data_IF_293163545232
#
_entry.id   IF_293163545232
#
_cell.length_a   1.000
_cell.length_b   1.000
_cell.length_c   1.000
_cell.angle_alpha   90.00
_cell.angle_beta   90.00
_cell.angle_gamma   90.00
#
_symmetry.space_group_name_H-M   'P 1'
#
loop_
_entity.id
_entity.type
_entity.pdbx_description
1 polymer ?
#
# COMPACT_ATOMS: atom_id res chain seq x y z
N UNK A 1 3.29 -9.75 -21.63
CA UNK A 1 2.38 -9.37 -20.82
C UNK A 1 0.62 -8.80 -21.36
N UNK A 2 0.28 -7.75 -22.59
CA UNK A 2 -0.10 -7.76 -23.07
C UNK A 2 -0.70 -8.86 -24.63
N UNK A 3 0.40 -9.41 -25.15
CA UNK A 3 0.04 -10.62 -25.79
C UNK A 3 -0.37 -11.73 -25.16
N UNK A 4 -0.23 -11.69 -24.26
CA UNK A 4 -1.20 -12.83 -22.58
C UNK A 4 -2.17 -12.64 -22.11
N UNK A 5 -2.94 -11.58 -22.29
CA UNK A 5 -3.92 -10.50 -21.84
C UNK A 5 -4.68 -11.57 -21.96
N UNK A 6 -5.80 -12.91 -22.62
CA UNK A 6 -6.54 -13.36 -22.11
C UNK A 6 -6.02 -14.73 -21.50
N UNK A 7 -5.00 -15.47 -21.70
CA UNK A 7 -4.43 -16.66 -20.44
C UNK A 7 -4.45 -15.89 -19.28
N UNK A 8 -3.65 -14.28 -19.39
CA UNK A 8 -3.42 -13.78 -17.74
C UNK A 8 -5.01 -13.88 -17.15
N UNK A 9 -5.96 -13.08 -17.79
CA UNK A 9 -7.37 -13.16 -17.40
C UNK A 9 -7.98 -14.22 -16.75
N UNK A 10 -7.97 -15.34 -17.90
CA UNK A 10 -8.82 -16.39 -17.31
C UNK A 10 -8.14 -17.27 -16.12
N UNK A 11 -6.77 -17.54 -15.76
CA UNK A 11 -6.10 -18.16 -14.99
C UNK A 11 -6.63 -17.19 -13.60
N UNK A 12 -6.08 -15.90 -13.76
CA UNK A 12 -6.24 -14.65 -12.80
C UNK A 12 -7.66 -14.96 -12.12
N UNK A 13 -8.86 -14.97 -12.89
CA UNK A 13 -10.24 -15.16 -12.61
C UNK A 13 -10.01 -16.77 -11.72
N UNK A 14 -9.61 -17.36 -11.98
CA UNK A 14 -9.90 -18.80 -11.81
C UNK A 14 -9.05 -19.04 -10.21
N UNK A 15 -8.15 -18.54 -10.24
CA UNK A 15 -7.39 -18.71 -9.06
C UNK A 15 -7.56 -17.91 -8.18
N UNK A 16 -8.19 -16.52 -8.33
CA UNK A 16 -8.67 -15.40 -7.36
C UNK A 16 -10.21 -15.34 -6.91
N UNK A 17 -10.83 -15.95 -8.02
CA UNK A 17 -12.36 -15.14 -7.90
C UNK A 17 -12.64 -13.76 -8.11
N UNK A 18 -11.59 -13.05 -8.35
CA UNK A 18 -11.83 -11.63 -9.22
C UNK A 18 -12.79 -11.42 -10.75
N UNK A 19 -13.33 -10.18 -10.63
CA UNK A 19 -13.82 -10.37 -12.07
C UNK A 19 -12.77 -10.13 -13.22
N UNK A 20 -13.56 -10.52 -14.36
CA UNK A 20 -12.53 -10.12 -15.27
C UNK A 20 -12.56 -9.07 -16.03
N UNK A 21 -13.23 -7.49 -15.42
CA UNK A 21 -13.01 -6.50 -15.86
C UNK A 21 -12.26 -5.91 -14.55
N UNK A 22 -11.87 -6.77 -13.45
CA UNK A 22 -10.88 -6.17 -12.41
C UNK A 22 -9.53 -6.33 -13.22
N UNK A 23 -9.16 -7.76 -13.35
CA UNK A 23 -8.11 -8.09 -13.89
C UNK A 23 -7.77 -7.50 -14.70
N UNK A 24 -8.35 -7.26 -16.13
CA UNK A 24 -8.14 -6.31 -17.54
C UNK A 24 -7.68 -5.24 -16.42
N UNK A 25 -8.36 -3.99 -16.09
CA UNK A 25 -8.10 -3.00 -15.65
C UNK A 25 -6.37 -3.13 -14.60
N UNK A 26 -6.55 -3.85 -14.26
CA UNK A 26 -4.91 -4.28 -13.27
C UNK A 26 -4.01 -4.52 -14.30
N UNK A 27 -4.12 -5.14 -15.03
CA UNK A 27 -3.08 -6.05 -16.59
C UNK A 27 -3.40 -4.37 -17.38
N UNK A 28 -3.48 -3.61 -17.69
CA UNK A 28 -3.66 -1.81 -17.98
C UNK A 28 -2.60 -1.12 -16.83
N UNK A 29 -3.12 -0.86 -15.74
CA UNK A 29 -2.37 -0.28 -14.85
C UNK A 29 -0.71 -1.02 -14.75
N UNK A 30 -0.32 -2.63 -14.25
CA UNK A 30 0.61 -2.85 -14.36
C UNK A 30 1.92 -2.52 -15.62
N UNK A 31 0.86 -2.69 -16.81
CA UNK A 31 1.84 -2.37 -18.26
C UNK A 31 1.83 -0.88 -18.27
N UNK A 32 0.62 0.18 -18.02
CA UNK A 32 1.26 1.56 -17.76
C UNK A 32 2.08 2.20 -16.74
N UNK A 33 2.79 1.16 -15.45
CA UNK A 33 3.35 1.36 -14.51
C UNK A 33 4.91 1.20 -15.20
N UNK A 34 4.72 0.15 -15.74
CA UNK A 34 6.06 -0.41 -16.42
C UNK A 34 6.96 0.47 -17.48
N UNK A 35 5.99 1.41 -18.68
CA UNK A 35 6.12 2.36 -19.65
C UNK A 35 6.76 3.34 -18.75
N UNK A 36 5.59 3.86 -17.40
CA UNK A 36 6.09 5.29 -16.84
C UNK A 36 7.27 5.14 -16.47
N UNK A 37 7.77 3.94 -15.89
CA UNK A 37 9.02 3.41 -15.19
C UNK A 37 10.62 3.72 -16.31
N UNK A 38 10.01 3.13 -17.44
CA UNK A 38 10.57 3.56 -18.58
C UNK A 38 11.22 5.05 -19.29
N UNK A 39 9.95 5.70 -19.17
CA UNK A 39 10.27 6.81 -19.68
C UNK A 39 10.81 7.77 -18.42
N UNK A 40 10.86 7.26 -16.80
CA UNK A 40 11.47 8.02 -15.78
C UNK A 40 12.94 7.92 -15.83
N UNK A 41 12.90 6.99 -16.39
CA UNK A 41 14.89 6.82 -16.03
C UNK A 41 15.63 7.35 -17.28
N UNK A 42 14.78 7.59 -18.44
CA UNK A 42 15.15 8.25 -19.23
C UNK A 42 15.99 9.74 -19.65
N UNK A 43 14.89 10.44 -18.02
CA UNK A 43 15.01 11.50 -17.82
C UNK A 43 16.64 11.98 -16.93
N UNK A 44 16.73 10.81 -16.17
CA UNK A 44 17.88 10.87 -15.61
C UNK A 44 18.17 11.39 -14.39
N UNK A 45 17.15 11.94 -13.74
CA UNK A 45 16.65 13.15 -12.46
C UNK A 45 16.79 12.18 -11.26
N UNK A 46 16.49 11.31 -11.42
CA UNK A 46 15.75 9.66 -10.21
C UNK A 46 17.65 9.91 -10.03
N UNK A 47 19.13 9.62 -10.58
CA UNK A 47 19.86 9.54 -10.25
C UNK A 47 20.82 10.55 -9.32
N UNK A 48 19.64 11.81 -8.60
CA UNK A 48 20.26 13.05 -8.29
C UNK A 48 21.66 13.52 -7.68
N UNK A 49 22.07 13.58 -9.18
CA UNK A 49 23.64 13.96 -9.61
C UNK A 49 23.77 15.34 -8.77
N UNK A 50 25.08 15.43 -8.04
CA UNK A 50 25.70 16.84 -7.21
C UNK A 50 27.39 16.53 -7.56
N UNK A 51 27.64 17.80 -7.81
CA UNK A 51 28.92 18.18 -7.53
C UNK A 51 29.36 18.99 -6.95
N UNK A 52 30.66 19.13 -6.31
CA UNK A 52 31.07 20.19 -5.71
C UNK A 52 33.01 20.35 -5.91
N UNK A 53 32.85 21.76 -6.84
CA UNK A 53 34.09 21.89 -7.43
C UNK A 53 35.21 21.61 -6.54
N UNK A 54 36.65 21.76 -6.48
CA UNK A 54 37.38 21.54 -5.91
C UNK A 54 37.83 23.06 -5.20
N UNK A 55 38.33 23.44 -3.65
CA UNK A 55 38.41 24.60 -3.57
C UNK A 55 40.10 24.17 -2.48
N UNK A 56 41.12 24.56 -3.71
CA UNK A 56 42.03 24.38 -3.10
C UNK A 56 42.44 25.49 -1.60
N UNK A 57 42.21 26.74 -1.88
CA UNK A 57 42.92 27.67 -1.38
C UNK A 57 41.81 28.02 -0.29
N UNK A 58 40.76 27.29 0.08
CA UNK A 58 39.59 27.18 1.05
C UNK A 58 40.10 27.13 2.16
N UNK A 59 39.83 28.17 3.31
CA UNK A 59 40.27 28.34 4.66
C UNK A 59 39.08 27.69 5.63
N UNK A 60 39.66 27.13 6.93
CA UNK A 60 41.02 26.42 7.36
C UNK A 60 41.31 25.26 6.69
N UNK A 61 40.35 24.63 5.47
CA UNK A 61 41.03 23.16 5.23
C UNK A 61 40.76 23.70 3.87
N UNK A 62 41.47 23.06 3.03
CA UNK A 62 41.06 22.86 1.32
C UNK A 62 40.06 21.81 0.99
N UNK A 63 39.07 21.94 0.19
CA UNK A 63 38.32 20.79 -0.22
C UNK A 63 38.91 20.23 -1.46
N UNK A 64 38.98 19.19 -1.44
CA UNK A 64 38.37 17.99 -2.92
C UNK A 64 37.18 18.50 -3.71
N UNK A 65 37.34 17.75 -4.78
CA UNK A 65 36.38 17.83 -6.33
C UNK A 65 35.99 16.74 -5.10
N UNK A 66 34.25 16.62 -5.20
CA UNK A 66 33.49 15.72 -4.89
C UNK A 66 32.16 15.44 -5.59
N UNK A 67 32.16 14.15 -6.66
CA UNK A 67 30.88 13.96 -7.30
C UNK A 67 30.03 12.62 -6.38
N UNK A 68 28.82 12.69 -6.69
CA UNK A 68 27.94 11.93 -5.80
C UNK A 68 26.45 11.69 -7.09
N UNK A 69 26.21 10.39 -6.88
CA UNK A 69 25.15 10.14 -7.41
C UNK A 69 24.06 8.53 -7.07
N UNK A 70 23.27 8.31 -7.07
CA UNK A 70 22.20 6.98 -6.61
C UNK A 70 23.05 6.09 -7.56
N UNK A 71 22.93 5.01 -6.80
CA UNK A 71 23.35 4.05 -7.49
C UNK A 71 22.15 2.55 -7.04
N UNK A 72 22.32 1.50 -7.71
CA UNK A 72 21.32 0.29 -7.58
C UNK A 72 22.21 -0.22 -6.05
N UNK A 73 21.11 -0.85 -5.75
CA UNK A 73 21.12 -1.22 -3.93
C UNK A 73 22.22 -2.39 -4.15
N UNK A 74 21.09 -3.18 -5.24
CA UNK A 74 21.72 -4.54 -5.56
C UNK A 74 20.75 -5.10 -5.88
N UNK A 75 20.51 -6.42 -5.23
CA UNK A 75 19.87 -7.83 -5.95
C UNK A 75 18.57 -7.65 -4.62
N UNK A 76 17.09 -7.35 -5.51
CA UNK A 76 16.09 -7.33 -4.52
C UNK A 76 14.94 -8.53 -4.62
N UNK A 77 14.56 -9.06 -3.03
CA UNK A 77 13.54 -10.02 -3.15
C UNK A 77 12.44 -9.23 -3.06
N UNK A 78 11.39 -9.70 -4.30
CA UNK A 78 10.01 -8.91 -3.66
C UNK A 78 8.96 -10.15 -3.68
N UNK A 79 8.09 -9.80 -2.77
CA UNK A 79 6.89 -10.53 -2.41
C UNK A 79 5.78 -10.14 -2.81
N UNK A 80 4.78 -10.23 -3.88
CA UNK A 80 3.94 -10.04 -4.46
C UNK A 80 2.47 -10.65 -3.17
N UNK A 81 1.45 -9.26 -3.37
CA UNK A 81 0.68 -9.53 -2.87
C UNK A 81 -0.46 -10.07 -3.32
N UNK A 82 -1.41 -10.83 -2.83
CA UNK A 82 -2.08 -11.31 -2.58
C UNK A 82 -3.49 -10.77 -3.67
N UNK A 83 -3.80 -9.54 -2.86
CA UNK A 83 -5.53 -9.01 -3.84
C UNK A 83 -5.12 -7.85 -4.80
N UNK A 84 -3.38 -8.12 -5.16
CA UNK A 84 -3.37 -7.35 -6.70
C UNK A 84 -2.43 -7.95 -7.42
N UNK A 85 -2.80 -9.52 -8.07
CA UNK A 85 -2.30 -10.63 -8.70
C UNK A 85 -1.25 -9.85 -9.60
N UNK A 86 -1.51 -8.95 -9.81
CA UNK A 86 -0.38 -7.97 -11.35
C UNK A 86 -0.11 -7.04 -10.93
N UNK A 87 -0.54 -6.06 -9.88
CA UNK A 87 -0.19 -4.44 -9.83
C UNK A 87 0.51 -4.53 -9.12
N UNK A 88 0.56 -5.10 -8.06
CA UNK A 88 1.37 -5.45 -6.56
C UNK A 88 2.17 -7.02 -6.72
N UNK A 89 2.72 -7.38 -7.70
CA UNK A 89 2.99 -8.67 -7.95
C UNK A 89 4.42 -8.85 -8.55
N UNK A 90 4.23 -10.11 -9.39
CA UNK A 90 4.73 -10.28 -10.05
C UNK A 90 6.08 -9.29 -11.16
N UNK A 91 5.60 -8.53 -11.46
CA UNK A 91 5.68 -7.58 -12.69
C UNK A 91 5.07 -6.24 -12.11
N UNK A 92 4.63 -6.22 -10.80
CA UNK A 92 3.84 -5.00 -10.41
C UNK A 92 5.29 -4.14 -9.62
N UNK A 93 4.56 -2.98 -9.02
CA UNK A 93 5.17 -1.67 -8.52
C UNK A 93 6.63 -2.16 -7.89
N UNK A 94 7.12 -3.40 -7.11
CA UNK A 94 7.90 -3.13 -6.50
C UNK A 94 9.11 -3.62 -7.22
N UNK A 95 8.55 -4.92 -8.35
CA UNK A 95 9.65 -5.48 -9.18
C UNK A 95 10.00 -4.35 -10.63
N UNK A 96 8.82 -3.40 -11.09
CA UNK A 96 9.36 -2.30 -11.64
C UNK A 96 10.35 -1.56 -11.21
N UNK A 97 10.24 -0.89 -9.77
CA UNK A 97 11.02 0.18 -9.78
C UNK A 97 12.37 -0.36 -9.22
N UNK A 98 12.24 -1.79 -8.99
CA UNK A 98 13.90 -2.23 -8.58
C UNK A 98 14.52 -2.16 -9.98
N UNK A 99 13.89 -2.87 -10.90
CA UNK A 99 14.64 -3.27 -11.94
C UNK A 99 15.24 -1.49 -12.62
N UNK A 100 14.18 -0.75 -12.79
CA UNK A 100 14.51 0.82 -13.41
C UNK A 100 15.16 1.38 -12.23
N UNK A 101 15.98 0.72 -10.81
CA UNK A 101 16.50 1.38 -10.34
C UNK A 101 17.90 0.46 -10.66
N UNK A 102 17.84 -0.55 -11.19
CA UNK A 102 18.99 -1.41 -12.05
C UNK A 102 19.46 -2.33 -11.38
N UNK A 103 18.23 -2.42 -10.38
CA UNK A 103 18.73 -4.26 -9.40
C UNK A 103 18.18 -5.39 -10.33
N UNK A 104 19.20 -6.57 -9.91
CA UNK A 104 18.41 -7.90 -10.31
C UNK A 104 17.11 -8.00 -9.20
N UNK A 105 16.02 -8.53 -10.09
CA UNK A 105 14.84 -8.82 -8.82
C UNK A 105 14.51 -10.64 -8.93
N UNK A 106 14.43 -10.95 -8.05
CA UNK A 106 14.21 -12.45 -7.55
C UNK A 106 12.59 -12.01 -6.75
N UNK A 107 11.01 -12.22 -7.29
CA UNK A 107 10.19 -12.84 -6.94
C UNK A 107 9.72 -13.78 -6.09
N UNK A 108 9.09 -13.90 -5.27
CA UNK A 108 8.92 -14.79 -4.39
C UNK A 108 6.96 -14.45 -4.61
N UNK A 109 6.54 -15.73 -5.78
CA UNK A 109 5.19 -15.98 -5.74
C UNK A 109 4.24 -16.30 -4.76
N UNK A 110 3.29 -15.15 -4.79
CA UNK A 110 2.00 -15.57 -3.85
C UNK A 110 1.37 -16.66 -3.79
N UNK A 111 1.28 -17.44 -2.68
CA UNK A 111 0.56 -19.02 -3.52
C UNK A 111 -1.19 -18.91 -3.25
N UNK A 112 -1.47 -17.23 -3.68
CA UNK A 112 -2.81 -17.22 -4.02
C UNK A 112 -3.16 -17.28 -5.45
N UNK A 113 -2.17 -17.22 -6.43
CA UNK A 113 -2.04 -17.29 -7.76
C UNK A 113 -0.82 -17.27 -8.71
N UNK A 114 -0.77 -18.65 -8.10
CA UNK A 114 0.91 -19.04 -8.71
C UNK A 114 0.55 -18.90 -10.47
N UNK A 115 -0.18 -19.39 -11.27
CA UNK A 115 -0.32 -19.55 -12.14
C UNK A 115 0.06 -18.34 -13.26
N UNK A 116 -1.03 -16.98 -12.54
CA UNK A 116 -0.47 -15.87 -12.81
C UNK A 116 1.12 -15.08 -12.65
N UNK A 117 1.20 -15.69 -11.62
CA UNK A 117 3.06 -15.25 -11.49
C UNK A 117 3.58 -15.99 -12.77
N UNK A 118 3.22 -17.65 -13.13
CA UNK A 118 3.91 -17.97 -14.00
C UNK A 118 4.17 -17.05 -15.15
N UNK A 119 2.98 -16.62 -15.64
CA UNK A 119 2.62 -16.71 -17.11
C UNK A 119 3.27 -15.14 -17.12
N UNK A 120 2.87 -14.51 -16.08
CA UNK A 120 3.79 -12.96 -16.01
C UNK A 120 5.44 -13.21 -16.12
N UNK A 121 5.96 -13.79 -15.24
CA UNK A 121 7.30 -14.38 -15.11
C UNK A 121 7.86 -14.76 -16.29
N UNK A 122 7.06 -15.75 -17.32
CA UNK A 122 7.27 -16.30 -19.10
C UNK A 122 7.55 -14.74 -19.72
N UNK A 123 6.61 -14.22 -19.30
CA UNK A 123 6.52 -12.47 -20.31
C UNK A 123 7.77 -11.78 -20.14
N UNK A 124 8.12 -11.79 -18.82
CA UNK A 124 9.37 -10.99 -18.44
C UNK A 124 10.57 -11.39 -19.03
N UNK A 125 10.46 -12.63 -19.03
CA UNK A 125 11.72 -13.24 -19.59
C UNK A 125 11.94 -13.61 -20.40
N UNK A 126 10.95 -13.69 -21.76
CA UNK A 126 10.96 -13.55 -23.08
C UNK A 126 10.98 -12.11 -23.52
N UNK A 127 10.28 -11.05 -22.82
CA UNK A 127 11.11 -9.55 -23.16
C UNK A 127 12.72 -9.17 -22.43
N UNK A 128 13.75 -9.60 -22.02
CA UNK A 128 14.48 -10.03 -21.83
C UNK A 128 14.94 -10.63 -22.34
N UNK A 129 15.24 -11.77 -22.88
CA UNK A 129 15.54 -12.46 -24.11
C UNK A 129 15.78 -11.71 -25.76
N UNK A 130 14.24 -10.79 -25.57
CA UNK A 130 13.99 -10.11 -26.91
C UNK A 130 15.19 -8.88 -27.10
N UNK A 131 15.33 -8.21 -25.71
CA UNK A 131 15.99 -7.49 -25.42
C UNK A 131 18.23 -7.65 -25.28
N UNK A 132 18.12 -8.97 -25.70
CA UNK A 132 19.43 -9.39 -25.72
C UNK A 132 20.14 -9.14 -24.11
N UNK A 133 19.06 -9.15 -22.74
CA UNK A 133 19.62 -8.71 -21.58
C UNK A 133 19.94 -10.32 -21.17
N UNK A 134 20.32 -10.28 -19.77
CA UNK A 134 20.78 -11.17 -19.38
C UNK A 134 19.58 -12.14 -18.14
N UNK A 135 19.53 -13.16 -18.50
CA UNK A 135 18.47 -13.69 -17.73
C UNK A 135 18.16 -13.41 -15.92
N UNK A 136 19.53 -13.37 -15.62
CA UNK A 136 19.37 -13.42 -14.11
C UNK A 136 19.13 -12.15 -13.79
N UNK A 137 18.90 -10.67 -14.66
CA UNK A 137 18.14 -9.63 -14.18
C UNK A 137 17.22 -9.94 -13.36
N UNK A 138 15.71 -10.75 -13.90
CA UNK A 138 14.55 -11.33 -13.14
C UNK A 138 15.04 -13.05 -12.76
N UNK A 139 14.20 -13.38 -11.63
CA UNK A 139 13.69 -14.55 -12.00
C UNK A 139 12.63 -14.47 -10.67
N UNK A 140 11.92 -15.89 -10.71
CA UNK A 140 10.52 -16.24 -9.73
C UNK A 140 10.72 -17.08 -9.34
N UNK A 141 10.45 -17.08 -8.16
CA UNK A 141 10.42 -18.51 -7.02
C UNK A 141 9.05 -18.99 -6.44
N UNK A 142 8.94 -19.99 -6.33
CA UNK A 142 7.38 -20.62 -6.44
C UNK A 142 7.58 -20.99 -4.89
N UNK A 143 6.83 -20.90 -3.72
CA UNK A 143 7.32 -21.61 -2.63
C UNK A 143 5.70 -22.38 -2.01
N UNK A 144 5.77 -23.32 -1.19
CA UNK A 144 4.75 -24.12 -0.76
C UNK A 144 4.07 -23.50 0.09
N UNK A 145 3.12 -23.99 0.72
CA UNK A 145 2.38 -23.38 2.15
C UNK A 145 3.11 -23.10 3.45
N UNK A 146 4.33 -23.59 3.53
CA UNK A 146 5.62 -22.73 4.11
C UNK A 146 6.05 -21.49 4.70
N UNK A 147 6.98 -20.86 5.48
CA UNK A 147 7.48 -19.95 5.59
C UNK A 147 8.97 -20.17 4.79
N UNK A 148 9.43 -21.05 4.77
CA UNK A 148 10.77 -21.82 4.37
C UNK A 148 11.44 -20.98 3.03
N UNK A 149 10.55 -20.96 1.87
CA UNK A 149 11.16 -20.22 0.70
C UNK A 149 11.28 -18.82 0.56
N UNK A 150 10.66 -18.30 2.10
CA UNK A 150 10.19 -16.51 2.12
C UNK A 150 11.60 -16.59 3.17
N UNK A 151 11.87 -17.00 4.29
CA UNK A 151 12.77 -17.04 5.10
C UNK A 151 14.10 -17.33 4.22
N UNK A 152 14.53 -18.40 3.70
CA UNK A 152 15.82 -18.87 2.69
C UNK A 152 15.87 -17.52 2.02
N UNK A 153 15.14 -16.94 1.26
CA UNK A 153 14.98 -15.76 0.21
C UNK A 153 15.66 -14.46 1.07
N UNK A 154 15.18 -14.00 2.05
CA UNK A 154 15.61 -12.82 3.17
C UNK A 154 16.86 -13.12 3.45
N UNK A 155 16.79 -14.29 3.84
CA UNK A 155 18.10 -14.84 4.28
C UNK A 155 19.80 -14.75 4.01
N UNK A 156 19.24 -14.39 2.65
CA UNK A 156 19.95 -15.00 1.39
C UNK A 156 21.30 -13.64 1.32
N UNK A 157 22.90 -14.19 1.52
CA UNK A 157 23.46 -12.86 1.24
C UNK A 157 23.52 -12.29 0.12
N UNK A 158 23.43 -12.83 -0.48
CA UNK A 158 23.47 -11.73 -1.86
C UNK A 158 22.17 -10.92 -1.69
N UNK A 159 20.99 -11.00 -1.26
CA UNK A 159 19.99 -10.26 -0.93
C UNK A 159 20.66 -8.75 -0.42
N UNK A 160 19.77 -7.53 -1.16
CA UNK A 160 20.22 -6.45 -0.76
C UNK A 160 18.86 -5.41 0.11
N UNK A 161 18.02 -5.94 -0.84
CA UNK A 161 17.11 -5.51 -0.01
C UNK A 161 15.31 -6.37 -0.26
N UNK A 162 14.70 -5.99 0.69
CA UNK A 162 13.10 -6.51 0.49
C UNK A 162 12.16 -5.77 -0.17
N UNK A 163 10.83 -5.48 -1.18
CA UNK A 163 10.28 -5.43 -1.12
C UNK A 163 8.71 -6.05 -0.46
N UNK A 164 7.69 -6.02 -0.02
CA UNK A 164 6.70 -6.66 0.39
C UNK A 164 5.40 -5.33 0.66
N UNK A 165 4.56 -6.48 0.32
CA UNK A 165 3.24 -5.95 0.38
C UNK A 165 2.38 -7.21 1.26
N UNK A 166 1.77 -6.80 2.21
CA UNK A 166 0.93 -7.88 2.51
C UNK A 166 0.71 -7.46 4.25
N UNK A 167 0.21 -8.78 4.91
CA UNK A 167 -0.30 -8.38 6.36
C UNK A 167 0.56 -8.29 7.54
N UNK A 168 0.18 -6.89 7.99
CA UNK A 168 1.46 -6.62 9.24
C UNK A 168 2.02 -8.06 9.99
N UNK A 169 1.02 -9.08 10.12
CA UNK A 169 1.94 -10.05 10.67
C UNK A 169 2.55 -10.89 10.14
N UNK A 170 2.61 -11.04 8.60
CA UNK A 170 3.48 -11.56 7.91
C UNK A 170 4.90 -10.59 7.75
N UNK A 171 4.63 -9.05 7.41
CA UNK A 171 6.00 -8.16 6.81
C UNK A 171 6.44 -8.23 8.11
N UNK A 172 6.06 -7.79 9.40
CA UNK A 172 7.25 -7.65 10.49
C UNK A 172 7.89 -9.34 11.07
N UNK A 173 7.34 -10.27 10.79
CA UNK A 173 8.01 -11.52 10.51
C UNK A 173 8.91 -11.20 9.44
N UNK A 174 8.93 -10.86 8.31
CA UNK A 174 9.88 -10.66 7.36
C UNK A 174 11.39 -9.78 7.47
N UNK A 175 10.72 -8.69 8.56
CA UNK A 175 11.35 -7.25 8.65
C UNK A 175 12.65 -7.46 9.65
N UNK A 176 11.91 -8.58 11.26
CA UNK A 176 12.77 -9.13 12.14
C UNK A 176 13.94 -9.73 11.59
N UNK A 177 13.28 -10.56 10.70
CA UNK A 177 14.50 -11.29 9.74
C UNK A 177 15.88 -10.42 9.34
N UNK A 178 15.26 -9.15 8.33
CA UNK A 178 16.15 -8.59 7.60
C UNK A 178 17.15 -7.79 8.87
N UNK A 179 16.47 -7.80 9.99
CA UNK A 179 17.12 -7.02 10.73
C UNK A 179 18.07 -7.75 11.79
N UNK A 180 17.87 -8.85 11.84
CA UNK A 180 18.63 -10.15 12.63
C UNK A 180 19.78 -10.63 11.32
N UNK A 181 19.99 -10.43 10.65
CA UNK A 181 21.38 -10.89 9.27
C UNK A 181 22.35 -10.32 10.12
N UNK A 182 23.22 -10.90 10.14
CA UNK A 182 24.48 -10.32 10.34
C UNK A 182 25.20 -8.70 9.12
N UNK A 183 24.42 -8.82 8.32
CA UNK A 183 24.85 -7.52 7.28
C UNK A 183 22.86 -7.08 7.21
N UNK A 184 22.39 -6.04 7.98
CA UNK A 184 21.12 -6.10 7.88
C UNK A 184 20.60 -5.03 6.76
N UNK A 185 19.48 -5.53 5.97
CA UNK A 185 19.19 -5.06 4.75
C UNK A 185 18.05 -4.20 5.03
N UNK A 186 17.50 -3.20 3.99
CA UNK A 186 16.64 -2.52 3.84
C UNK A 186 14.94 -3.68 3.88
N UNK A 187 14.18 -3.13 4.69
CA UNK A 187 13.12 -3.67 4.04
C UNK A 187 11.58 -2.87 4.14
N UNK A 188 11.33 -2.84 2.77
CA UNK A 188 10.23 -2.04 2.27
C UNK A 188 8.86 -2.30 2.31
N UNK A 189 8.08 -3.09 3.61
CA UNK A 189 6.64 -3.41 3.72
C UNK A 189 6.06 -2.17 3.68
N UNK A 190 4.92 -2.79 2.92
CA UNK A 190 3.06 -2.11 3.21
C UNK A 190 2.75 -2.99 3.85
N UNK A 191 2.09 -2.60 4.78
CA UNK A 191 1.47 -4.01 5.76
C UNK A 191 -0.22 -3.68 6.26
N UNK A 192 -0.83 -2.66 6.76
CA UNK A 192 -2.28 -2.92 7.47
C UNK A 192 -2.65 -1.24 7.08
N UNK A 193 -3.84 -1.11 7.19
CA UNK A 193 -4.43 0.16 7.40
C UNK A 193 -5.53 0.68 7.46
N UNK A 194 -6.15 0.92 8.55
CA UNK A 194 -7.65 1.39 8.56
C UNK A 194 -8.34 2.29 7.71
N UNK A 195 -7.73 2.97 7.38
CA UNK A 195 -7.70 4.22 6.78
C UNK A 195 -9.49 5.15 6.68
N UNK A 196 -8.93 6.05 7.92
CA UNK A 196 -10.17 6.42 8.55
C UNK A 196 -10.79 8.16 7.98
N UNK A 197 -11.43 7.85 7.86
CA UNK A 197 -12.42 8.94 6.86
C UNK A 197 -13.21 9.70 8.23
N UNK A 198 -12.50 11.00 8.28
CA UNK A 198 -13.35 12.12 9.44
C UNK A 198 -14.63 13.10 8.49
N UNK A 199 -15.51 13.15 8.96
CA UNK A 199 -16.49 13.56 8.46
C UNK A 199 -17.05 14.67 9.11
N UNK A 200 -17.35 15.96 8.79
CA UNK A 200 -17.29 17.22 9.38
C UNK A 200 -18.84 17.58 9.52
N UNK A 201 -19.16 18.71 10.50
CA UNK A 201 -20.60 19.04 10.54
C UNK A 201 -21.64 19.09 9.03
N UNK A 202 -20.88 20.62 8.55
CA UNK A 202 -20.76 20.94 7.10
C UNK A 202 -21.68 20.23 5.81
N UNK A 203 -20.37 18.95 5.96
CA UNK A 203 -20.43 18.20 4.89
C UNK A 203 -21.41 17.10 5.40
N UNK A 204 -21.17 16.91 6.63
CA UNK A 204 -22.91 15.92 7.23
C UNK A 204 -24.07 16.34 6.73
N UNK A 205 -24.05 17.37 7.05
CA UNK A 205 -25.66 18.05 7.02
C UNK A 205 -25.76 18.49 5.40
N UNK A 206 -24.98 18.64 4.67
CA UNK A 206 -24.95 19.11 3.23
C UNK A 206 -25.59 17.53 2.34
N UNK A 207 -24.50 16.78 2.74
CA UNK A 207 -24.05 15.74 1.57
C UNK A 207 -23.84 14.40 2.23
N UNK A 208 -24.49 14.44 3.83
CA UNK A 208 -24.53 12.98 4.46
C UNK A 208 -24.98 11.44 3.89
N UNK A 209 -26.28 11.82 3.17
CA UNK A 209 -26.37 10.55 2.41
C UNK A 209 -25.79 10.69 1.12
N UNK A 210 -24.92 10.88 0.59
CA UNK A 210 -24.33 11.13 -0.76
C UNK A 210 -23.09 10.67 -0.17
N UNK A 211 -22.69 11.09 0.70
CA UNK A 211 -21.18 10.48 1.52
C UNK A 211 -21.03 8.74 2.24
N UNK A 212 -22.37 8.71 2.62
CA UNK A 212 -22.98 7.37 3.13
C UNK A 212 -22.88 6.62 1.74
N UNK A 213 -23.46 6.70 1.12
CA UNK A 213 -23.60 5.68 -0.57
C UNK A 213 -21.95 5.40 -1.13
N UNK A 214 -21.10 6.58 -0.96
CA UNK A 214 -20.35 6.51 -1.48
C UNK A 214 -18.88 5.70 -0.96
N UNK A 215 -19.29 6.06 0.75
CA UNK A 215 -18.33 4.97 1.63
C UNK A 215 -19.09 3.33 1.46
N UNK A 216 -20.10 3.27 1.39
CA UNK A 216 -20.80 1.70 1.37
C UNK A 216 -20.55 0.76 0.35
N UNK A 217 -20.14 1.94 -0.54
CA UNK A 217 -19.45 1.84 -2.28
C UNK A 217 -17.77 1.14 -2.08
N UNK A 218 -17.01 2.03 -1.64
CA UNK A 218 -15.89 1.78 -1.30
C UNK A 218 -15.89 1.33 -0.47
N UNK A 219 -16.03 0.87 0.69
CA UNK A 219 -16.20 -0.36 1.74
C UNK A 219 -16.32 -1.74 1.14
N UNK A 220 -17.39 -1.77 0.59
CA UNK A 220 -17.71 -2.96 -0.25
C UNK A 220 -16.68 -3.39 -1.81
N UNK A 221 -16.26 -2.58 -1.92
CA UNK A 221 -15.17 -3.08 -3.58
C UNK A 221 -14.65 -3.56 -3.52
N UNK A 222 -14.77 -4.92 -4.62
CA UNK A 222 -13.89 -5.97 -4.79
C UNK A 222 -13.64 -7.28 -3.01
N UNK A 223 -14.71 -7.08 -2.41
CA UNK A 223 -15.21 -7.47 -1.12
C UNK A 223 -14.44 -6.97 -0.18
N UNK A 224 -14.13 -5.87 0.12
CA UNK A 224 -13.46 -4.75 0.90
C UNK A 224 -12.02 -5.38 1.23
N UNK A 225 -11.13 -5.71 -0.15
CA UNK A 225 -10.04 -6.46 -0.02
C UNK A 225 -8.60 -5.27 -1.04
N UNK A 226 -8.75 -3.84 0.02
CA UNK A 226 -8.08 -3.27 -0.54
C UNK A 226 -7.33 -2.67 0.30
N UNK A 227 -6.00 -2.85 0.27
CA UNK A 227 -5.29 -1.97 1.19
C UNK A 227 -5.75 -0.57 1.75
N UNK A 228 -6.55 0.24 1.02
CA UNK A 228 -6.95 2.05 1.36
C UNK A 228 -8.27 1.43 1.74
N UNK A 229 -8.88 0.28 2.09
CA UNK A 229 -10.13 0.79 2.25
C UNK A 229 -10.51 1.29 3.76
N UNK A 230 -11.40 2.43 3.41
CA UNK A 230 -11.78 2.92 4.12
C UNK A 230 -12.62 1.96 5.79
N UNK A 231 -12.14 1.24 6.67
CA UNK A 231 -12.97 0.68 7.36
C UNK A 231 -13.26 1.43 8.64
N UNK A 232 -12.93 2.42 8.80
CA UNK A 232 -13.39 3.59 9.93
C UNK A 232 -13.86 5.16 9.29
N UNK A 233 -14.93 5.42 10.02
CA UNK A 233 -15.70 6.81 9.95
C UNK A 233 -15.92 7.58 11.19
N UNK A 234 -15.06 8.37 11.25
CA UNK A 234 -15.34 9.33 12.67
C UNK A 234 -16.37 10.62 12.46
N UNK A 235 -17.39 10.82 13.27
CA UNK A 235 -18.25 11.41 13.18
C UNK A 235 -18.75 12.34 14.45
N UNK A 236 -19.18 13.25 14.15
CA UNK A 236 -19.79 14.17 15.29
C UNK A 236 -21.34 13.72 15.53
N UNK A 237 -21.62 13.24 16.58
CA UNK A 237 -23.17 12.32 17.26
C UNK A 237 -23.87 13.50 16.98
N UNK A 238 -24.76 12.84 17.36
CA UNK A 238 -26.47 13.99 17.22
C UNK A 238 -27.86 12.88 15.41
N UNK A 239 -28.41 13.96 15.24
CA UNK A 239 -29.36 13.28 14.68
C UNK A 239 -29.15 13.20 13.27
N UNK A 240 -27.91 13.76 12.57
CA UNK A 240 -27.29 13.93 11.24
C UNK A 240 -26.25 12.56 11.05
N UNK A 241 -25.87 12.19 12.28
CA UNK A 241 -25.15 10.60 12.18
C UNK A 241 -25.87 9.72 12.50
N UNK A 242 -26.81 9.48 13.33
CA UNK A 242 -27.71 8.83 13.52
C UNK A 242 -28.76 8.35 11.99
N UNK A 243 -29.25 8.77 11.37
CA UNK A 243 -29.37 9.60 9.60
C UNK A 243 -28.46 9.01 8.72
N UNK A 244 -27.45 9.31 8.56
CA UNK A 244 -26.01 8.88 8.19
C UNK A 244 -25.90 7.05 8.20
N UNK A 245 -26.12 6.68 9.70
CA UNK A 245 -26.13 5.24 9.79
C UNK A 245 -26.95 4.65 8.92
N UNK A 246 -27.96 4.89 9.17
CA UNK A 246 -29.08 4.46 8.63
C UNK A 246 -29.21 4.16 7.08
N UNK A 247 -28.67 5.52 6.66
CA UNK A 247 -28.44 5.65 5.19
C UNK A 247 -27.25 4.87 4.29
N UNK A 248 -25.95 4.52 5.21
CA UNK A 248 -24.97 3.37 5.20
C UNK A 248 -25.23 2.27 5.17
N UNK A 249 -26.01 1.94 6.03
CA UNK A 249 -26.97 0.35 6.57
C UNK A 249 -27.95 -0.04 5.46
N UNK A 250 -29.01 0.82 5.40
CA UNK A 250 -29.71 0.47 3.33
C UNK A 250 -28.98 0.27 2.70
N UNK A 251 -27.61 1.33 2.31
CA UNK A 251 -26.74 1.09 0.94
C UNK A 251 -26.37 -0.72 0.91
N UNK A 252 -25.30 -0.45 2.46
CA UNK A 252 -24.90 -2.05 2.80
C UNK A 252 -25.33 -3.57 2.46
N UNK A 253 -27.10 -3.03 3.00
CA UNK A 253 -27.88 -4.47 3.05
C UNK A 253 -28.04 -4.29 1.48
N UNK A 254 -27.88 -3.75 0.13
CA UNK A 254 -28.29 -3.94 -0.97
C UNK A 254 -27.14 -4.65 -1.66
N UNK A 255 -25.78 -4.91 -0.92
CA UNK A 255 -24.42 -5.51 -1.65
C UNK A 255 -24.58 -7.25 -1.76
N UNK A 256 -24.74 -7.71 -2.68
CA UNK A 256 -24.54 -8.80 -2.35
C UNK A 256 -23.05 -9.46 -2.42
N UNK A 257 -23.08 -10.84 -1.94
CA UNK A 257 -22.07 -11.70 -1.41
C UNK A 257 -20.86 -11.78 -2.62
N UNK A 258 -20.00 -11.56 -1.94
CA UNK A 258 -18.74 -11.62 -3.16
C UNK A 258 -17.54 -12.55 -2.75
N UNK A 259 -16.99 -12.96 -3.61
CA UNK A 259 -15.71 -14.14 -3.46
C UNK A 259 -14.30 -13.36 -3.10
N UNK A 260 -14.12 -13.70 -1.96
CA UNK A 260 -12.72 -13.51 -1.31
C UNK A 260 -11.74 -14.20 -1.76
N UNK A 261 -10.58 -13.78 -1.67
CA UNK A 261 -9.29 -14.36 -2.18
C UNK A 261 -8.87 -15.63 -2.18
N UNK A 262 -8.62 -16.03 -0.87
CA UNK A 262 -8.43 -16.85 -0.33
C UNK A 262 -9.27 -17.47 0.93
N UNK A 263 -9.20 -18.98 1.24
CA UNK A 263 -9.74 -19.49 2.41
C UNK A 263 -9.35 -18.73 3.76
N UNK A 264 -8.07 -18.74 3.83
CA UNK A 264 -7.29 -18.03 4.94
C UNK A 264 -7.89 -16.46 5.05
N UNK A 265 -8.03 -15.90 4.28
CA UNK A 265 -8.47 -14.47 4.27
C UNK A 265 -9.73 -14.21 4.54
N UNK A 266 -10.54 -15.01 3.84
CA UNK A 266 -12.46 -15.31 4.36
C UNK A 266 -12.21 -15.84 5.75
N UNK A 267 -11.59 -16.65 6.75
CA UNK A 267 -11.52 -16.77 7.96
C UNK A 267 -11.06 -16.10 8.67
N UNK A 268 -9.88 -15.26 8.54
CA UNK A 268 -9.48 -14.17 8.98
C UNK A 268 -10.79 -12.56 8.78
N UNK A 269 -11.23 -12.74 7.53
CA UNK A 269 -12.29 -11.42 8.08
C UNK A 269 -13.42 -11.82 9.03
N UNK A 270 -13.88 -13.65 8.83
CA UNK A 270 -14.94 -13.93 10.17
C UNK A 270 -14.15 -13.44 11.24
N UNK A 271 -12.99 -13.97 11.87
CA UNK A 271 -12.19 -13.80 13.21
C UNK A 271 -12.62 -12.68 13.63
N UNK A 272 -11.90 -11.33 12.47
CA UNK A 272 -12.25 -10.07 12.37
C UNK A 272 -13.59 -9.61 13.25
N UNK A 273 -14.81 -9.97 12.23
CA UNK A 273 -16.01 -9.70 12.92
C UNK A 273 -16.57 -10.54 13.89
N UNK A 274 -16.25 -11.58 14.39
CA UNK A 274 -16.45 -12.09 15.52
C UNK A 274 -16.26 -11.29 17.01
N UNK A 275 -14.06 -10.86 16.33
CA UNK A 275 -14.01 -9.69 17.00
C UNK A 275 -15.33 -8.68 17.64
N UNK A 276 -15.10 -8.25 16.38
CA UNK A 276 -15.54 -6.68 16.20
C UNK A 276 -16.86 -6.79 17.54
N UNK A 277 -17.88 -7.44 17.29
CA UNK A 277 -18.98 -8.26 17.27
C UNK A 277 -19.21 -7.99 19.46
N UNK A 278 -17.96 -9.05 19.45
CA UNK A 278 -17.75 -9.21 21.21
C UNK A 278 -17.13 -8.30 21.84
N UNK A 279 -17.20 -6.94 21.21
CA UNK A 279 -16.29 -5.98 21.37
C UNK A 279 -16.85 -5.00 22.44
N UNK A 280 -16.38 -5.12 23.47
CA UNK A 280 -17.58 -4.40 24.83
C UNK A 280 -17.35 -2.45 24.66
N UNK A 281 -19.23 -2.10 24.08
CA UNK A 281 -18.91 -0.59 23.86
C UNK A 281 -19.27 -0.63 22.42
N UNK A 282 -18.98 -1.67 21.65
CA UNK A 282 -19.43 -1.96 20.23
C UNK A 282 -20.94 -1.95 19.75
N UNK A 283 -21.53 -1.72 18.92
CA UNK A 283 -22.93 -1.65 18.89
C UNK A 283 -23.40 -2.52 17.28
N UNK A 284 -23.75 -3.58 16.96
CA UNK A 284 -24.21 -4.00 15.76
C UNK A 284 -25.36 -2.82 15.21
N UNK A 285 -24.87 -2.31 14.04
CA UNK A 285 -26.19 -1.29 12.91
C UNK A 285 -26.39 -2.50 12.40
N UNK A 286 -25.56 -2.91 11.83
CA UNK A 286 -26.35 -4.28 10.23
C UNK A 286 -25.08 -5.22 10.12
N UNK A 287 -26.01 -6.24 10.28
CA UNK A 287 -25.35 -7.95 10.35
C UNK A 287 -25.83 -8.35 8.85
N UNK A 288 -24.70 -9.33 8.51
CA UNK A 288 -25.38 -10.37 7.14
C UNK A 288 -24.83 -11.76 7.56
N UNK A 289 -25.47 -12.59 6.60
CA UNK A 289 -24.57 -13.97 6.64
C UNK A 289 -23.35 -14.17 5.91
N UNK A 290 -22.25 -14.62 6.63
CA UNK A 290 -20.70 -14.86 5.43
C UNK A 290 -20.84 -16.65 5.78
N UNK A 291 -20.99 -17.13 4.73
CA UNK A 291 -20.27 -18.55 4.76
C UNK A 291 -18.81 -18.60 3.77
N UNK A 292 -18.45 -19.35 4.13
CA UNK A 292 -17.22 -20.08 3.44
C UNK A 292 -16.45 -19.08 2.93
N UNK A 293 -16.03 -18.97 1.47
CA UNK A 293 -15.39 -17.90 0.51
C UNK A 293 -16.10 -16.86 0.21
N UNK A 294 -17.10 -16.33 1.06
CA UNK A 294 -17.79 -15.29 0.42
C UNK A 294 -17.71 -14.21 1.65
N UNK A 295 -17.89 -13.13 1.16
CA UNK A 295 -17.99 -11.64 2.52
C UNK A 295 -18.86 -11.00 1.68
N UNK A 296 -19.52 -10.67 2.89
CA UNK A 296 -20.93 -9.53 3.28
C UNK A 296 -20.75 -8.61 3.77
N UNK A 297 -21.27 -7.53 4.18
CA UNK A 297 -21.13 -6.38 4.58
C UNK A 297 -21.19 -6.30 6.37
N UNK A 298 -20.65 -5.78 6.96
CA UNK A 298 -21.16 -5.58 8.30
C UNK A 298 -20.84 -4.45 8.80
N UNK A 299 -21.92 -3.73 9.68
CA UNK A 299 -21.58 -2.31 10.04
C UNK A 299 -22.11 -2.22 11.77
N UNK A 300 -20.73 -1.58 12.05
CA UNK A 300 -20.56 -1.41 13.77
C UNK A 300 -20.53 0.11 13.86
N UNK A 301 -21.12 0.35 14.96
CA UNK A 301 -20.52 1.91 15.78
C UNK A 301 -20.35 1.69 17.14
N UNK A 302 -19.77 2.47 17.49
CA UNK A 302 -18.96 2.82 19.20
C UNK A 302 -18.76 4.26 19.13
N UNK A 303 -18.50 4.71 20.35
CA UNK A 303 -18.20 6.07 20.87
C UNK A 303 -16.66 5.85 20.87
N UNK A 304 -16.15 7.54 20.50
CA UNK A 304 -14.67 8.13 20.43
C UNK A 304 -14.28 7.71 22.33
N UNK A 305 -15.49 7.74 22.81
CA UNK A 305 -14.97 7.37 24.39
C UNK A 305 -14.04 5.93 24.50
N UNK A 306 -15.22 5.10 23.72
CA UNK A 306 -14.21 3.42 24.04
C UNK A 306 -13.51 3.44 22.96
N UNK A 307 -13.68 3.84 21.75
CA UNK A 307 -12.01 4.34 20.75
C UNK A 307 -11.08 4.24 21.51
N UNK A 308 -10.75 5.84 22.09
CA UNK A 308 -9.51 5.90 22.86
C UNK A 308 -9.17 5.08 24.06
N UNK A 309 -10.41 4.64 24.56
CA UNK A 309 -10.07 3.24 25.38
C UNK A 309 -9.48 2.11 25.20
N UNK A 310 -9.69 1.22 23.91
CA UNK A 310 -9.43 0.10 23.82
C UNK A 310 -8.94 0.19 22.13
N UNK A 311 -7.04 -0.14 22.05
CA UNK A 311 -6.57 -0.12 21.03
C UNK A 311 -6.70 -1.38 19.91
N UNK A 312 -7.73 -2.32 20.83
CA UNK A 312 -8.05 -3.57 19.54
C UNK A 312 -8.75 -3.12 18.73
N UNK A 313 -9.96 -1.57 18.56
CA UNK A 313 -11.15 -1.32 17.51
C UNK A 313 -9.91 -0.58 16.85
N UNK A 314 -8.62 -0.43 17.11
CA UNK A 314 -7.81 -0.08 15.26
C UNK A 314 -6.98 -0.93 14.33
N UNK A 315 -7.27 -2.14 14.81
CA UNK A 315 -6.52 -3.53 13.99
C UNK A 315 -7.39 -3.86 12.84
N UNK A 316 -6.78 -3.72 11.50
CA UNK A 316 -7.55 -4.02 10.88
C UNK A 316 -8.11 -5.40 10.05
N UNK A 317 -9.57 -5.14 9.82
CA UNK A 317 -9.83 -6.68 9.37
C UNK A 317 -9.89 -5.98 8.13
N UNK A 318 -10.17 -7.14 7.15
CA UNK A 318 -9.59 -6.82 5.81
C UNK A 318 -11.05 -7.74 4.81
N UNK A 319 -11.50 -6.79 5.25
CA UNK A 319 -13.01 -7.03 4.15
C UNK A 319 -13.78 -5.76 4.46
N UNK A 320 -15.42 -6.00 4.14
CA UNK A 320 -16.34 -5.46 4.07
C UNK A 320 -16.93 -4.57 5.24
N UNK A 321 -16.20 -4.59 6.55
CA UNK A 321 -16.40 -4.33 8.07
C UNK A 321 -16.46 -2.87 8.17
N UNK A 322 -17.65 -1.92 8.18
CA UNK A 322 -17.13 -0.43 8.44
C UNK A 322 -17.93 -0.28 10.25
N UNK A 323 -16.89 0.57 10.66
CA UNK A 323 -17.35 1.03 12.45
C UNK A 323 -17.19 2.54 12.08
N UNK A 324 -18.34 2.79 12.42
CA UNK A 324 -18.82 4.44 13.02
C UNK A 324 -18.35 4.76 14.60
N UNK A 325 -17.29 5.89 14.38
CA UNK A 325 -17.32 6.43 15.40
C UNK A 325 -17.47 8.02 15.82
N UNK A 326 -18.37 7.67 17.00
CA UNK A 326 -19.10 8.89 17.27
C UNK A 326 -18.81 9.70 18.23
N UNK A 327 -18.04 10.95 17.67
CA UNK A 327 -17.47 11.94 18.93
C UNK A 327 -18.51 13.21 19.12
N UNK A 328 -18.74 13.52 20.29
CA UNK A 328 -19.63 14.37 20.97
C UNK A 328 -19.05 15.59 20.75
N UNK A 329 -17.91 16.03 20.00
CA UNK A 329 -17.13 17.32 20.08
C UNK A 329 -15.98 17.13 19.14
N UNK A 330 -15.63 18.01 18.05
CA UNK A 330 -14.32 18.64 17.22
C UNK A 330 -13.56 17.94 18.56
N UNK A 331 -13.07 18.25 19.43
CA UNK A 331 -12.23 18.00 20.51
C UNK A 331 -11.77 16.51 20.17
N UNK A 332 -13.06 15.68 20.73
CA UNK A 332 -12.89 14.37 20.90
C UNK A 332 -12.49 13.66 19.47
N UNK A 333 -12.91 14.38 18.31
CA UNK A 333 -13.09 13.73 17.38
C UNK A 333 -11.06 13.83 16.65
N UNK A 334 -11.13 15.16 16.87
CA UNK A 334 -9.17 15.40 17.43
C UNK A 334 -8.29 14.30 18.25
N UNK A 335 -8.92 14.15 18.98
CA UNK A 335 -8.10 12.83 19.92
C UNK A 335 -8.19 11.31 19.23
N UNK A 336 -9.24 11.06 18.71
CA UNK A 336 -9.53 9.83 17.85
C UNK A 336 -8.46 10.16 16.84
N UNK A 337 -8.22 11.21 15.99
CA UNK A 337 -7.23 11.27 15.13
C UNK A 337 -5.85 10.81 15.86
N UNK A 338 -5.87 11.51 16.91
CA UNK A 338 -4.22 11.74 17.31
C UNK A 338 -3.94 10.19 18.21
N UNK A 339 -4.71 9.28 18.52
CA UNK A 339 -4.76 8.45 18.78
C UNK A 339 -4.24 7.15 17.69
N UNK A 340 -4.72 7.43 16.46
CA UNK A 340 -4.26 6.87 15.40
C UNK A 340 -3.17 5.99 15.35
N UNK A 341 -2.84 4.77 15.15
CA UNK A 341 -1.38 4.29 14.45
C UNK A 341 -1.42 5.25 12.83
N UNK A 342 0.05 4.54 12.20
CA UNK A 342 0.62 5.31 10.68
C UNK A 342 -0.59 4.54 10.60
N UNK A 343 -0.99 5.25 9.13
CA UNK A 343 -2.40 5.20 7.90
C UNK A 343 -1.45 4.99 6.68
N UNK A 344 -2.12 4.57 5.18
CA UNK A 344 -2.00 4.52 4.38
C UNK A 344 -2.76 5.99 3.90
N UNK A 345 -3.78 5.73 4.21
CA UNK A 345 -4.80 7.38 3.86
C UNK A 345 -5.44 7.54 5.14
N UNK A 346 -5.75 8.98 5.35
CA UNK A 346 -6.90 10.02 6.08
C UNK A 346 -7.72 10.32 4.82
N UNK A 347 -8.86 10.56 5.23
CA UNK A 347 -10.19 11.29 4.06
C UNK A 347 -10.52 12.37 5.01
N UNK A 348 -10.58 13.79 4.66
CA UNK A 348 -11.65 14.79 5.62
C UNK A 348 -12.99 15.07 4.25
N UNK A 349 -14.07 14.84 4.98
CA UNK A 349 -15.07 15.35 4.25
C UNK A 349 -15.61 16.75 4.75
N UNK A 350 -15.52 17.20 4.39
CA UNK A 350 -15.58 18.84 4.07
C UNK A 350 -16.64 19.67 3.74
N UNK A 351 -16.86 20.76 3.80
CA UNK A 351 -17.76 22.16 3.44
C UNK A 351 -16.95 23.14 3.43
N UNK A 352 -17.72 24.19 2.72
CA UNK A 352 -16.66 25.40 3.14
C UNK A 352 -16.27 26.08 4.54
N UNK A 353 -17.58 26.14 5.47
CA UNK A 353 -17.75 26.22 6.72
C UNK A 353 -16.73 25.34 7.97
N UNK A 354 -16.86 24.11 7.59
CA UNK A 354 -15.72 22.96 7.86
C UNK A 354 -14.25 23.80 7.70
N UNK A 355 -13.83 24.72 6.80
CA UNK A 355 -12.45 24.92 6.46
C UNK A 355 -11.78 25.14 7.58
N UNK A 356 -12.29 26.23 8.61
CA UNK A 356 -11.35 26.54 9.83
C UNK A 356 -11.17 25.54 10.74
N UNK A 357 -12.25 24.57 11.24
CA UNK A 357 -12.39 23.60 11.95
C UNK A 357 -10.97 22.11 11.22
N UNK A 358 -11.18 22.24 9.81
CA UNK A 358 -10.45 21.05 9.28
C UNK A 358 -8.89 21.59 9.00
N UNK A 359 -8.30 22.61 9.48
CA UNK A 359 -6.88 23.76 9.10
C UNK A 359 -6.24 23.02 10.41
N UNK A 360 -7.36 22.95 11.57
CA UNK A 360 -6.33 22.10 12.77
C UNK A 360 -6.19 20.84 12.45
N UNK A 361 -6.98 19.84 12.03
CA UNK A 361 -6.44 18.48 11.94
C UNK A 361 -4.88 17.92 10.75
N UNK A 362 -5.09 19.07 9.53
CA UNK A 362 -4.12 19.29 8.72
C UNK A 362 -2.62 18.47 9.22
N UNK A 363 -2.20 19.38 10.68
CA UNK A 363 -0.86 18.79 11.06
C UNK A 363 -0.88 17.61 11.89
N UNK A 364 -1.84 17.29 12.22
CA UNK A 364 -2.53 15.80 12.76
C UNK A 364 -2.35 14.57 11.96
N UNK A 365 -3.03 14.32 10.57
CA UNK A 365 -2.82 13.97 9.73
C UNK A 365 -2.02 13.40 8.67
N UNK A 366 -1.22 14.51 8.68
CA UNK A 366 0.44 14.71 7.57
C UNK A 366 1.36 14.16 8.87
N UNK A 367 1.30 13.57 9.83
CA UNK A 367 1.77 12.77 10.54
C UNK A 367 1.50 11.56 10.75
N UNK A 368 0.40 11.20 10.21
CA UNK A 368 -0.64 9.84 10.62
C UNK A 368 -0.74 8.73 8.82
N UNK A 369 -0.30 9.63 8.27
CA UNK A 369 -0.66 9.61 6.79
C UNK A 369 0.47 9.60 5.91
N UNK A 370 0.43 8.85 4.84
CA UNK A 370 1.36 9.13 3.10
C UNK A 370 -0.02 9.83 2.71
N UNK A 371 -0.78 10.03 2.38
CA UNK A 371 -1.93 10.53 1.37
C UNK A 371 -3.05 10.91 2.56
N UNK A 372 -3.21 12.34 2.44
CA UNK A 372 -4.51 12.89 2.56
C UNK A 372 -5.06 13.05 2.00
N UNK A 373 -6.73 13.05 1.85
CA UNK A 373 -7.42 13.02 0.54
C UNK A 373 -8.77 14.41 1.45
N UNK A 374 -8.99 15.19 0.94
CA UNK A 374 -11.05 15.84 0.37
C UNK A 374 -12.03 15.19 -0.61
N UNK A 375 -12.90 14.83 0.30
CA UNK A 375 -14.29 14.80 -0.12
C UNK A 375 -14.56 13.98 -1.44
N UNK A 376 -13.40 12.28 -1.21
CA UNK A 376 -13.26 11.82 -2.04
C UNK A 376 -12.93 10.39 -1.20
N UNK A 377 -13.39 9.27 -1.84
CA UNK A 377 -12.72 8.36 -0.85
C UNK A 377 -11.82 7.29 -1.27
N UNK A 378 -11.17 6.73 -0.69
CA UNK A 378 -9.01 6.71 -0.67
C UNK A 378 -9.25 5.20 -1.37
N UNK A 379 -9.89 4.24 -1.73
CA UNK A 379 -10.28 2.98 -2.46
C UNK A 379 -9.49 3.19 -3.41
N UNK A 380 -8.54 2.62 -3.94
CA UNK A 380 -7.78 2.93 -5.74
C UNK A 380 -6.39 4.11 -4.88
N UNK A 381 -5.66 3.61 -5.84
CA UNK A 381 -4.60 4.46 -6.07
C UNK A 381 -3.57 4.70 -7.13
N UNK A 382 -3.85 6.14 -7.82
CA UNK A 382 -2.91 6.69 -9.00
C UNK A 382 -1.43 6.32 -9.30
N UNK A 383 -1.44 5.99 -10.04
CA UNK A 383 0.29 5.98 -10.87
C UNK A 383 1.14 6.95 -11.25
N UNK A 384 1.49 8.13 -10.41
CA UNK A 384 1.75 8.84 -11.11
C UNK A 384 3.12 9.75 -9.88
N UNK A 385 3.71 10.44 -10.33
CA UNK A 385 5.37 11.46 -9.70
C UNK A 385 4.65 11.75 -8.20
N UNK A 386 3.88 12.13 -8.05
CA UNK A 386 3.17 13.27 -6.77
C UNK A 386 2.66 11.86 -5.56
N UNK A 387 2.54 10.94 -6.58
CA UNK A 387 1.72 10.26 -5.58
C UNK A 387 2.51 9.62 -4.18
N UNK A 388 2.03 9.15 -3.04
CA UNK A 388 2.55 8.62 -2.14
C UNK A 388 1.76 7.90 -1.84
N UNK A 389 1.75 6.36 -1.63
CA UNK A 389 1.24 4.92 -1.01
C UNK A 389 2.47 4.52 -0.21
N UNK A 390 2.01 4.96 1.15
CA UNK A 390 2.84 4.40 2.28
C UNK A 390 2.73 5.04 3.45
N UNK A 391 3.41 5.27 4.30
CA UNK A 391 2.89 6.18 5.86
C UNK A 391 3.98 5.68 7.12
N UNK A 392 3.76 6.06 8.45
CA UNK A 392 3.90 5.90 9.55
C UNK A 392 3.87 4.37 9.90
N UNK A 393 5.17 3.58 10.68
CA UNK A 393 3.65 2.20 11.04
C UNK A 393 2.96 2.37 11.77
N UNK A 394 2.48 1.30 11.24
CA UNK A 394 1.92 0.31 11.02
C UNK A 394 1.94 -0.12 9.26
N UNK A 395 1.40 1.35 8.69
CA UNK A 395 1.04 1.11 7.42
C UNK A 395 2.72 0.91 6.52
N UNK A 396 3.27 1.25 6.77
CA UNK A 396 4.53 1.08 6.29
C UNK A 396 6.21 0.31 7.17
N UNK A 397 7.13 0.05 6.97
CA UNK A 397 8.01 -0.28 7.86
C UNK A 397 9.58 1.24 7.47
N UNK A 398 8.92 1.31 6.28
CA UNK A 398 9.61 2.80 5.74
C UNK A 398 8.72 4.33 5.53
N UNK A 399 8.66 5.56 6.61
CA UNK A 399 7.76 6.25 6.39
C UNK A 399 8.46 7.31 5.50
N UNK A 400 9.62 7.21 4.89
CA UNK A 400 10.36 7.95 4.13
C UNK A 400 10.18 7.60 2.85
N UNK A 401 9.36 6.20 2.55
CA UNK A 401 9.40 5.83 1.05
C UNK A 401 7.72 5.69 0.93
N UNK A 402 7.77 5.55 -0.41
CA UNK A 402 6.43 5.43 -1.18
C UNK A 402 6.25 3.96 -2.04
N UNK A 403 5.23 3.26 -2.12
CA UNK A 403 5.58 1.54 -3.13
C UNK A 403 4.59 2.33 -4.44
N UNK A 404 4.36 3.66 -4.92
CA UNK A 404 3.28 3.73 -6.39
C UNK A 404 4.25 4.79 -6.48
N UNK A 405 4.24 5.35 -7.77
CA UNK A 405 4.69 6.33 -8.75
C UNK A 405 5.93 6.15 -8.68
N UNK A 406 6.73 7.29 -9.33
CA UNK A 406 8.19 7.36 -9.65
C UNK A 406 9.00 7.41 -8.65
N UNK A 407 8.73 7.83 -7.28
CA UNK A 407 9.52 8.57 -6.29
C UNK A 407 9.78 6.73 -5.58
N UNK A 408 8.72 5.81 -5.86
CA UNK A 408 9.36 4.20 -5.41
C UNK A 408 10.14 3.82 -5.45
N UNK A 409 11.27 4.55 -6.76
CA UNK A 409 12.67 3.51 -7.30
C UNK A 409 13.54 4.40 -6.29
N UNK A 410 13.30 5.23 -5.57
CA UNK A 410 14.41 5.67 -4.34
C UNK A 410 14.58 4.47 -3.34
N UNK A 411 13.70 3.29 -3.08
CA UNK A 411 14.05 2.45 -2.03
C UNK A 411 15.04 1.79 -2.92
N UNK A 412 15.39 1.73 -3.56
CA UNK A 412 16.13 0.97 -4.73
C UNK A 412 17.42 1.23 -4.60
N UNK A 413 17.79 2.81 -4.40
CA UNK A 413 18.93 3.24 -4.53
C UNK A 413 19.69 3.66 -3.46
N UNK A 414 21.02 3.95 -3.61
CA UNK A 414 21.37 4.34 -2.34
C UNK A 414 22.96 5.73 -3.19
N UNK A 415 23.43 6.50 -2.14
CA UNK A 415 24.09 7.56 -2.55
C UNK A 415 25.38 7.29 -2.69
N UNK A 416 26.14 7.32 -3.56
CA UNK A 416 27.89 6.82 -3.78
C UNK A 416 28.46 8.59 -3.85
N UNK A 417 29.43 8.73 -3.49
CA UNK A 417 30.31 9.65 -3.39
C UNK A 417 31.52 9.41 -3.32
N UNK A 418 31.75 10.33 -4.72
CA UNK A 418 33.07 9.49 -5.54
C UNK A 418 34.02 10.92 -5.01
N UNK A 419 35.19 10.82 -4.30
CA UNK A 419 35.93 12.18 -3.60
C UNK A 419 37.82 11.88 -4.96
N UNK A 420 37.96 13.03 -4.86
CA UNK A 420 38.98 12.87 -5.83
C UNK A 420 39.39 11.53 -7.08
N UNK A 421 38.23 11.09 -7.42
CA UNK A 421 38.44 10.22 -8.33
C UNK A 421 38.94 10.64 -9.91
N UNK A 422 40.00 9.88 -10.22
CA UNK A 422 40.13 10.55 -12.26
C UNK A 422 39.53 10.73 -12.76
N UNK A 423 38.82 11.03 -13.72
CA UNK A 423 37.60 11.21 -14.36
C UNK A 423 37.03 9.58 -15.12
N UNK A 424 38.13 8.86 -16.00
CA UNK A 424 37.98 7.77 -16.37
C UNK A 424 37.62 6.55 -15.60
N UNK A 425 37.54 7.14 -14.52
CA UNK A 425 37.20 5.84 -13.16
C UNK A 425 35.73 6.33 -12.95
N UNK A 426 35.26 7.31 -13.21
CA UNK A 426 33.53 7.55 -12.42
C UNK A 426 33.07 6.73 -13.21
N UNK A 427 31.51 6.64 -13.00
CA UNK A 427 30.51 5.83 -13.46
C UNK A 427 30.58 6.54 -14.60
N UNK A 428 29.40 5.94 -15.69
CA UNK A 428 29.41 6.57 -17.16
C UNK A 428 27.96 7.67 -16.67
N UNK A 429 27.29 7.71 -15.73
CA UNK A 429 26.86 8.64 -15.48
C UNK A 429 27.15 10.16 -14.85
N UNK A 430 28.36 10.22 -14.05
CA UNK A 430 29.03 11.51 -13.96
C UNK A 430 31.05 11.35 -14.73
N UNK A 431 30.44 11.14 -15.99
CA UNK A 431 31.32 11.34 -16.72
C UNK A 431 31.17 12.47 -18.03
#
# INVERSE_FOLDING_TARGET
IEARAALITAIGCAETGLPEARLNGERGRTTGQLRLFATHILQSDYLDRRHDAALPDRQPMARTELNMMQRPIGPVAVFGASNFPLAFSTAGGDTAAALAAGCPVIVKAHSAHPGTSEIIAEAVLAALLKCNLHTGVFSLIQGGDGHEVGTALVKHPLVKAVGFTGSLMGGRALYDLCAARPEPIPFFGELGSINPMFIFAGAMANRGPDIAAGWAGSLTMGAGQFCTNPGVVVVLEGDHADAFSESVSSALMETSAQTMLTDGIASAYRVGQTRMAGTLGVHEVMSSACEQRTATPFLYSTTAKNWLSNQSLMEEVFGPLGLIVKARSLEEMRAVAQSLPGQLTCTLHIDEEDTAAAMDFMPILERKAGRVLANSFPTGVEVSDAMVHGGPYPATTNFGATSVGTLSIRRFLRPVCFQNIPHALLPQGLR
#
